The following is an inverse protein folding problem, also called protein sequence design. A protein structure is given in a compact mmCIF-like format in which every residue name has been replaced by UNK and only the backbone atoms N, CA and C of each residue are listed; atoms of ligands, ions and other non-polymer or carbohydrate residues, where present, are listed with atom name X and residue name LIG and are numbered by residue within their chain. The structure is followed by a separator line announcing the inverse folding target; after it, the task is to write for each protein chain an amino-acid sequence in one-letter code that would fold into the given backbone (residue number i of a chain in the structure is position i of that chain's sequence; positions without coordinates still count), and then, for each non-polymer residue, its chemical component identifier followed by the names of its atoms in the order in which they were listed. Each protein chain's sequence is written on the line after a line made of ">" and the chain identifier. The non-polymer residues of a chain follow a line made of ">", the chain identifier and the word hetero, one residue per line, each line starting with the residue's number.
data_IF_533249303305
#
_entry.id   IF_533249303305
#
_cell.length_a   1.000
_cell.length_b   1.000
_cell.length_c   1.000
_cell.angle_alpha   90.00
_cell.angle_beta   90.00
_cell.angle_gamma   90.00
#
_symmetry.space_group_name_H-M   'P 1'
#
loop_
_entity.id
_entity.type
_entity.pdbx_description
1 polymer ?
#
# COMPACT_ATOMS: atom_id res chain seq x y z
N UNK A 1 -22.52 -127.38 -27.86
CA UNK A 1 -22.03 -126.44 -28.07
C UNK A 1 -22.73 -125.61 -28.45
N UNK A 2 -23.49 -125.11 -29.14
CA UNK A 2 -24.42 -124.18 -29.65
C UNK A 2 -24.56 -123.09 -28.43
N UNK A 3 -25.12 -123.46 -26.81
CA UNK A 3 -25.62 -122.85 -26.10
C UNK A 3 -24.35 -122.15 -25.55
N UNK A 4 -23.34 -122.37 -25.73
CA UNK A 4 -21.84 -122.38 -24.86
C UNK A 4 -21.21 -120.52 -25.74
N UNK A 5 -21.48 -121.40 -27.15
CA UNK A 5 -21.51 -119.83 -27.91
C UNK A 5 -22.18 -118.70 -27.97
N UNK A 6 -23.20 -119.10 -27.85
CA UNK A 6 -23.95 -117.98 -27.54
C UNK A 6 -24.11 -117.04 -26.26
N UNK A 7 -23.89 -117.87 -25.39
CA UNK A 7 -23.48 -117.02 -24.16
C UNK A 7 -22.36 -116.24 -24.77
N UNK A 8 -21.03 -116.88 -24.97
CA UNK A 8 -19.97 -116.39 -25.48
C UNK A 8 -20.06 -114.82 -26.16
N UNK A 9 -20.97 -114.80 -27.38
CA UNK A 9 -21.37 -113.96 -27.92
C UNK A 9 -22.30 -112.89 -27.50
N UNK A 10 -22.76 -113.24 -26.78
CA UNK A 10 -23.75 -111.92 -25.36
C UNK A 10 -22.76 -111.62 -24.99
N UNK A 11 -21.89 -111.97 -24.04
CA UNK A 11 -20.82 -111.44 -23.76
C UNK A 11 -20.04 -110.38 -24.09
N UNK A 12 -19.63 -110.86 -25.40
CA UNK A 12 -18.38 -109.99 -26.05
C UNK A 12 -19.85 -108.93 -26.50
N UNK A 13 -21.09 -108.68 -26.86
CA UNK A 13 -21.86 -107.70 -27.21
C UNK A 13 -21.81 -106.92 -25.77
N UNK A 14 -21.76 -107.11 -24.84
CA UNK A 14 -22.14 -106.05 -23.30
C UNK A 14 -20.52 -105.84 -23.01
N UNK A 15 -19.59 -106.18 -23.23
CA UNK A 15 -18.82 -106.02 -23.18
C UNK A 15 -18.40 -104.55 -24.36
N UNK A 16 -18.90 -104.90 -25.79
CA UNK A 16 -18.64 -104.16 -26.92
C UNK A 16 -19.32 -102.60 -26.15
N UNK A 17 -20.81 -103.15 -26.05
CA UNK A 17 -21.85 -101.91 -25.71
C UNK A 17 -21.24 -100.96 -24.30
N UNK A 18 -20.38 -101.73 -23.83
CA UNK A 18 -19.89 -101.30 -22.56
C UNK A 18 -18.50 -100.00 -22.67
N UNK A 19 -17.93 -101.05 -23.90
CA UNK A 19 -16.45 -100.20 -24.12
C UNK A 19 -17.22 -98.98 -25.02
N UNK A 20 -17.92 -98.88 -26.21
CA UNK A 20 -18.65 -98.23 -26.55
C UNK A 20 -19.27 -96.64 -25.63
N UNK A 21 -20.03 -96.82 -24.65
CA UNK A 21 -20.54 -96.06 -23.72
C UNK A 21 -19.28 -95.78 -22.89
N UNK A 22 -18.07 -95.99 -22.77
CA UNK A 22 -16.91 -95.31 -21.80
C UNK A 22 -16.40 -94.65 -22.92
N UNK A 23 -16.27 -94.82 -24.48
CA UNK A 23 -15.58 -94.26 -25.56
C UNK A 23 -16.40 -93.21 -25.68
N UNK A 24 -17.83 -92.82 -26.07
CA UNK A 24 -18.67 -91.50 -26.00
C UNK A 24 -18.81 -91.31 -24.77
N UNK A 25 -18.33 -91.37 -23.36
CA UNK A 25 -17.92 -90.31 -21.54
C UNK A 25 -16.40 -89.97 -21.59
N UNK A 26 -15.66 -90.62 -22.38
CA UNK A 26 -14.54 -90.05 -22.61
C UNK A 26 -14.45 -89.08 -23.86
N UNK A 27 -14.96 -88.94 -24.77
CA UNK A 27 -14.85 -88.19 -26.03
C UNK A 27 -15.36 -86.41 -25.78
N UNK A 28 -17.13 -86.97 -24.85
CA UNK A 28 -17.20 -85.18 -24.48
C UNK A 28 -16.61 -84.68 -23.19
N UNK A 29 -15.80 -85.94 -22.20
CA UNK A 29 -14.76 -84.80 -21.76
C UNK A 29 -13.12 -84.53 -22.30
N UNK A 30 -13.33 -85.36 -23.40
CA UNK A 30 -11.71 -84.69 -24.00
C UNK A 30 -12.39 -83.37 -24.95
N UNK A 31 -13.02 -83.58 -25.32
CA UNK A 31 -14.08 -82.07 -26.08
C UNK A 31 -14.22 -81.29 -24.61
N UNK A 32 -15.01 -80.96 -23.92
CA UNK A 32 -14.97 -80.24 -22.78
C UNK A 32 -13.68 -79.65 -22.71
N UNK A 33 -12.53 -80.45 -22.25
CA UNK A 33 -11.42 -80.11 -22.35
C UNK A 33 -10.37 -79.31 -23.01
N UNK A 34 -10.84 -79.40 -24.19
CA UNK A 34 -10.08 -78.94 -25.57
C UNK A 34 -10.36 -77.41 -25.36
N UNK A 35 -11.90 -77.29 -25.34
CA UNK A 35 -12.94 -75.98 -25.41
C UNK A 35 -12.02 -75.09 -24.09
N UNK A 36 -12.24 -75.82 -22.83
CA UNK A 36 -11.57 -75.16 -21.73
C UNK A 36 -10.03 -74.39 -21.90
N UNK A 37 -9.68 -75.84 -22.79
CA UNK A 37 -8.15 -75.09 -22.64
C UNK A 37 -7.93 -73.84 -24.13
N UNK A 38 -9.04 -73.71 -25.02
CA UNK A 38 -8.80 -73.01 -26.39
C UNK A 38 -9.45 -71.94 -25.71
N UNK A 39 -10.23 -71.64 -24.78
CA UNK A 39 -10.85 -70.66 -23.81
C UNK A 39 -9.57 -69.81 -22.70
N UNK A 40 -8.89 -70.61 -22.12
CA UNK A 40 -7.70 -70.59 -21.62
C UNK A 40 -6.53 -69.81 -22.15
N UNK A 41 -6.21 -70.30 -23.80
CA UNK A 41 -5.49 -69.89 -24.30
C UNK A 41 -5.65 -68.16 -25.12
N UNK A 42 -7.00 -68.17 -25.13
CA UNK A 42 -7.79 -66.90 -26.04
C UNK A 42 -7.99 -65.97 -24.96
N UNK A 43 -8.12 -66.28 -23.29
CA UNK A 43 -8.04 -65.45 -22.24
C UNK A 43 -6.58 -64.63 -22.00
N UNK A 44 -5.70 -65.84 -21.94
CA UNK A 44 -4.38 -65.57 -21.79
C UNK A 44 -3.09 -64.72 -22.73
N UNK A 45 -3.97 -64.94 -24.36
CA UNK A 45 -3.68 -64.14 -25.48
C UNK A 45 -3.91 -63.01 -25.26
N UNK A 46 -5.38 -62.71 -24.75
CA UNK A 46 -5.58 -61.30 -24.14
C UNK A 46 -5.37 -60.30 -23.01
N UNK A 47 -4.39 -61.12 -22.16
CA UNK A 47 -3.50 -60.72 -21.44
C UNK A 47 -2.52 -60.41 -21.30
N UNK A 48 -2.14 -61.16 -22.48
CA UNK A 48 -0.95 -60.72 -22.90
C UNK A 48 -0.11 -59.71 -23.68
N UNK A 49 -1.29 -59.34 -24.48
CA UNK A 49 -1.89 -58.04 -25.67
C UNK A 49 -1.97 -56.50 -24.64
N UNK A 50 -2.29 -56.76 -23.25
CA UNK A 50 -2.12 -55.33 -22.30
C UNK A 50 -0.94 -55.68 -21.36
N UNK A 51 -0.08 -56.43 -21.82
CA UNK A 51 1.10 -56.37 -20.73
C UNK A 51 2.45 -55.95 -21.66
N UNK A 52 3.16 -55.09 -21.24
CA UNK A 52 4.42 -54.50 -21.82
C UNK A 52 5.14 -55.25 -22.07
N UNK A 53 6.42 -55.62 -23.14
CA UNK A 53 7.24 -56.55 -23.20
C UNK A 53 8.92 -56.40 -22.55
N UNK A 54 8.55 -54.75 -22.58
CA UNK A 54 10.10 -54.09 -21.94
C UNK A 54 9.73 -52.97 -21.32
N UNK A 55 10.76 -52.28 -20.75
CA UNK A 55 10.15 -51.27 -20.01
C UNK A 55 10.89 -50.25 -20.56
N UNK A 56 10.32 -48.48 -20.53
CA UNK A 56 10.24 -47.68 -21.46
C UNK A 56 12.76 -47.22 -21.45
N UNK A 57 13.16 -47.49 -22.57
CA UNK A 57 14.29 -46.83 -22.15
C UNK A 57 14.60 -45.57 -21.69
N UNK A 58 15.32 -45.68 -20.44
CA UNK A 58 16.32 -44.34 -20.06
C UNK A 58 16.75 -43.60 -20.61
N UNK A 59 15.24 -42.59 -20.55
CA UNK A 59 15.86 -41.11 -21.33
C UNK A 59 17.11 -40.66 -20.08
N UNK A 60 18.32 -39.75 -20.97
CA UNK A 60 19.06 -39.49 -20.89
C UNK A 60 19.40 -37.56 -20.22
N UNK A 61 17.80 -37.43 -20.49
CA UNK A 61 17.53 -35.72 -20.19
C UNK A 61 16.72 -36.04 -19.07
N UNK A 62 17.17 -35.15 -18.49
CA UNK A 62 16.07 -35.03 -16.81
C UNK A 62 15.19 -34.02 -17.17
N UNK A 63 13.88 -33.90 -16.78
CA UNK A 63 12.90 -32.71 -16.83
C UNK A 63 13.99 -31.38 -16.21
N UNK A 64 13.94 -30.44 -16.78
CA UNK A 64 13.98 -29.01 -15.83
C UNK A 64 12.73 -27.96 -15.64
N UNK A 65 12.52 -27.71 -14.06
CA UNK A 65 11.51 -27.26 -13.56
C UNK A 65 12.63 -26.27 -12.72
N UNK A 66 13.25 -25.19 -12.77
CA UNK A 66 13.77 -24.22 -11.89
C UNK A 66 12.79 -23.10 -11.43
N UNK A 67 13.12 -23.59 -9.67
CA UNK A 67 12.43 -22.54 -8.90
C UNK A 67 13.83 -21.33 -8.46
N UNK A 68 14.02 -20.43 -8.48
CA UNK A 68 14.26 -19.56 -7.70
C UNK A 68 14.49 -19.71 -6.38
N UNK A 69 15.44 -20.12 -5.75
CA UNK A 69 15.82 -20.10 -4.67
C UNK A 69 15.99 -19.31 -3.57
N UNK A 70 16.69 -18.31 -4.24
CA UNK A 70 17.52 -16.93 -3.76
C UNK A 70 16.77 -16.78 -2.39
N UNK A 71 17.86 -16.14 -0.93
CA UNK A 71 16.60 -15.12 0.31
C UNK A 71 16.48 -13.67 -0.77
N UNK A 72 15.10 -13.67 -0.21
CA UNK A 72 14.42 -12.59 -0.56
C UNK A 72 15.97 -11.25 0.62
N UNK A 73 16.20 -10.51 -0.13
CA UNK A 73 17.35 -9.33 0.49
C UNK A 73 16.62 -8.23 0.03
N UNK A 74 17.17 -6.95 0.59
CA UNK A 74 17.24 -5.35 0.32
C UNK A 74 18.29 -5.45 -1.05
N UNK A 75 18.76 -6.17 -1.41
CA UNK A 75 19.92 -5.96 -2.67
C UNK A 75 19.44 -6.46 -4.02
N UNK A 76 19.73 -6.08 -5.43
CA UNK A 76 19.61 -6.63 -6.05
C UNK A 76 20.58 -7.78 -6.06
N UNK A 77 19.87 -9.28 -7.01
CA UNK A 77 20.79 -10.64 -6.67
C UNK A 77 21.23 -10.65 -8.29
N UNK A 78 22.14 -10.15 -9.18
CA UNK A 78 22.26 -10.62 -10.50
C UNK A 78 22.54 -11.94 -11.15
N UNK A 79 22.29 -12.91 -9.90
CA UNK A 79 22.25 -14.01 -10.73
C UNK A 79 21.90 -14.86 -9.73
N UNK A 80 20.62 -15.13 -9.52
CA UNK A 80 20.00 -16.18 -8.79
C UNK A 80 20.23 -17.01 -8.55
N UNK A 81 20.11 -18.15 -7.13
CA UNK A 81 20.42 -19.53 -6.87
C UNK A 81 19.12 -20.06 -7.84
N UNK A 82 19.10 -21.14 -8.90
CA UNK A 82 17.97 -22.18 -9.00
C UNK A 82 17.98 -23.41 -8.85
N UNK A 83 17.13 -23.92 -8.04
CA UNK A 83 16.98 -25.46 -8.01
C UNK A 83 16.25 -26.28 -8.92
N UNK A 84 16.15 -27.36 -9.22
CA UNK A 84 15.56 -28.23 -10.07
C UNK A 84 14.40 -29.12 -9.62
N UNK A 85 12.96 -28.21 -9.34
CA UNK A 85 12.00 -29.17 -8.85
C UNK A 85 11.70 -30.74 -9.05
N UNK A 86 12.34 -30.79 -10.09
CA UNK A 86 12.43 -32.47 -11.00
C UNK A 86 13.37 -33.28 -11.06
N UNK A 87 14.60 -32.83 -10.65
CA UNK A 87 15.69 -33.49 -10.67
C UNK A 87 16.08 -34.98 -10.41
N UNK A 88 15.06 -35.38 -9.57
CA UNK A 88 14.57 -36.73 -9.15
C UNK A 88 13.13 -37.35 -9.88
N UNK A 89 13.00 -36.44 -10.79
CA UNK A 89 11.54 -37.22 -10.94
C UNK A 89 12.36 -38.24 -11.95
N UNK A 90 11.68 -39.25 -12.70
CA UNK A 90 12.25 -40.01 -14.01
C UNK A 90 10.53 -39.70 -15.19
N UNK A 91 11.48 -39.25 -15.80
CA UNK A 91 10.63 -39.07 -16.81
C UNK A 91 10.19 -40.27 -17.51
N UNK A 92 11.25 -41.54 -17.80
CA UNK A 92 10.27 -42.75 -17.90
C UNK A 92 9.01 -43.29 -17.98
N UNK A 93 8.39 -42.67 -16.73
CA UNK A 93 7.40 -42.53 -16.35
C UNK A 93 6.03 -42.63 -17.05
N UNK A 94 6.57 -41.22 -17.44
CA UNK A 94 5.69 -40.76 -18.55
C UNK A 94 5.48 -41.13 -19.88
N UNK A 95 6.54 -41.95 -20.69
CA UNK A 95 6.37 -43.28 -21.53
C UNK A 95 5.06 -44.15 -21.67
N UNK A 96 4.10 -43.43 -22.77
CA UNK A 96 2.91 -44.20 -23.30
C UNK A 96 3.03 -44.97 -24.29
N UNK A 97 1.97 -46.13 -24.86
CA UNK A 97 2.36 -46.93 -25.63
C UNK A 97 3.61 -47.77 -25.98
N UNK A 98 3.84 -48.29 -24.88
CA UNK A 98 5.19 -49.38 -24.86
C UNK A 98 4.41 -50.50 -25.92
N UNK A 99 5.94 -51.27 -26.39
CA UNK A 99 4.96 -52.70 -27.09
C UNK A 99 4.94 -53.98 -25.84
N UNK A 100 3.53 -54.39 -26.44
CA UNK A 100 2.87 -55.08 -25.28
C UNK A 100 3.03 -56.40 -26.49
N UNK A 101 3.51 -57.77 -25.71
CA UNK A 101 2.99 -58.65 -25.91
C UNK A 101 2.32 -58.98 -27.17
N UNK A 102 2.72 -60.16 -28.36
CA UNK A 102 1.97 -60.50 -29.65
C UNK A 102 1.96 -61.75 -29.56
N UNK A 103 0.92 -62.48 -28.82
CA UNK A 103 0.81 -63.73 -28.17
C UNK A 103 -0.14 -64.19 -29.42
N UNK A 104 -0.50 -63.57 -30.10
CA UNK A 104 -1.81 -63.79 -31.29
C UNK A 104 -1.43 -64.88 -32.64
N UNK A 105 -0.14 -64.88 -32.63
CA UNK A 105 0.90 -66.07 -33.56
C UNK A 105 0.53 -67.35 -33.30
N UNK A 106 0.37 -68.36 -34.64
CA UNK A 106 0.27 -69.70 -34.60
C UNK A 106 1.29 -70.46 -34.01
N UNK A 107 3.00 -70.01 -33.89
CA UNK A 107 3.77 -70.50 -32.96
C UNK A 107 3.48 -70.64 -31.45
N UNK A 108 3.46 -69.04 -30.85
CA UNK A 108 3.19 -69.20 -29.65
C UNK A 108 2.01 -69.81 -28.93
N UNK A 109 0.57 -70.13 -30.05
CA UNK A 109 -0.33 -70.88 -29.74
C UNK A 109 -0.22 -71.85 -29.21
N UNK A 110 1.00 -72.61 -30.55
CA UNK A 110 1.14 -74.13 -30.06
C UNK A 110 2.32 -74.35 -28.93
N UNK A 111 2.84 -72.86 -28.68
CA UNK A 111 3.68 -73.59 -27.45
C UNK A 111 2.83 -73.25 -25.88
N UNK A 112 1.94 -72.04 -26.16
CA UNK A 112 0.73 -72.42 -25.03
C UNK A 112 0.14 -73.98 -25.31
N UNK A 113 0.04 -74.42 -25.83
CA UNK A 113 -0.63 -75.70 -25.93
C UNK A 113 0.21 -76.61 -25.28
N UNK A 114 1.62 -76.76 -24.96
CA UNK A 114 2.59 -77.40 -25.14
C UNK A 114 2.94 -77.67 -23.58
N UNK A 115 2.44 -78.28 -22.65
CA UNK A 115 2.46 -78.43 -21.61
C UNK A 115 3.98 -79.20 -21.30
N UNK A 116 4.61 -80.32 -21.77
CA UNK A 116 5.50 -80.47 -21.79
C UNK A 116 7.01 -80.16 -21.99
N UNK A 117 8.07 -80.29 -21.50
CA UNK A 117 9.61 -79.99 -22.75
C UNK A 117 10.07 -80.95 -23.49
N UNK A 118 10.00 -81.33 -24.79
CA UNK A 118 10.36 -81.78 -25.50
C UNK A 118 11.78 -82.02 -26.17
N UNK A 119 12.51 -82.66 -26.33
CA UNK A 119 13.79 -82.77 -26.67
C UNK A 119 13.82 -82.72 -28.21
N UNK A 120 15.19 -82.76 -29.02
CA UNK A 120 15.31 -82.48 -30.21
C UNK A 120 14.50 -83.27 -31.35
N UNK A 121 14.07 -84.73 -30.39
CA UNK A 121 13.32 -85.41 -31.24
C UNK A 121 12.21 -85.42 -31.11
N UNK A 122 11.36 -84.47 -30.46
CA UNK A 122 9.96 -84.31 -29.85
C UNK A 122 9.34 -85.60 -28.94
N UNK A 123 10.41 -85.87 -27.84
CA UNK A 123 10.26 -86.94 -26.60
C UNK A 123 10.00 -86.03 -25.86
N UNK A 124 9.04 -86.64 -24.64
CA UNK A 124 9.37 -85.65 -23.13
C UNK A 124 10.32 -85.79 -22.55
N UNK A 125 11.02 -85.14 -21.90
CA UNK A 125 12.34 -85.31 -21.14
C UNK A 125 11.28 -85.23 -19.57
N UNK A 126 12.12 -86.31 -18.88
CA UNK A 126 11.80 -86.59 -17.55
C UNK A 126 11.65 -85.29 -16.47
N UNK A 127 11.30 -85.00 -15.70
CA UNK A 127 11.86 -84.10 -14.58
C UNK A 127 13.18 -84.76 -13.82
N UNK A 128 14.25 -83.97 -13.56
CA UNK A 128 15.28 -83.92 -12.91
C UNK A 128 14.54 -84.27 -11.10
N UNK A 129 13.70 -83.62 -10.60
CA UNK A 129 13.16 -84.12 -9.40
C UNK A 129 12.04 -85.01 -9.11
N UNK A 130 11.29 -85.33 -10.03
CA UNK A 130 10.49 -86.78 -10.41
C UNK A 130 10.51 -87.51 -11.56
N UNK A 131 11.52 -88.57 -11.86
CA UNK A 131 11.88 -88.98 -12.95
C UNK A 131 10.64 -89.82 -13.33
N UNK A 132 9.24 -90.08 -12.89
CA UNK A 132 8.27 -90.65 -13.16
C UNK A 132 7.27 -89.82 -13.87
N UNK A 133 7.74 -88.86 -13.82
CA UNK A 133 6.91 -87.61 -14.67
C UNK A 133 7.93 -86.63 -15.53
N UNK A 134 7.01 -86.12 -16.76
CA UNK A 134 7.49 -85.44 -18.15
C UNK A 134 7.77 -83.81 -16.91
N UNK A 135 8.64 -83.61 -17.35
CA UNK A 135 9.28 -82.28 -17.48
C UNK A 135 8.35 -80.51 -17.90
N UNK A 136 8.01 -80.02 -17.61
CA UNK A 136 6.73 -79.24 -17.66
C UNK A 136 7.52 -77.67 -18.15
N UNK A 137 8.85 -77.40 -17.53
CA UNK A 137 9.56 -76.54 -17.47
C UNK A 137 10.42 -75.94 -18.34
N UNK A 138 10.72 -75.11 -18.76
CA UNK A 138 11.81 -75.24 -20.02
C UNK A 138 11.22 -74.06 -21.18
N UNK A 139 12.62 -74.10 -21.95
CA UNK A 139 12.30 -73.09 -23.15
C UNK A 139 11.07 -74.13 -23.94
N UNK A 140 10.15 -73.20 -24.95
CA UNK A 140 8.78 -74.15 -25.94
C UNK A 140 7.66 -74.37 -25.04
N UNK A 141 7.85 -74.28 -23.96
CA UNK A 141 7.00 -75.14 -22.76
C UNK A 141 5.41 -73.74 -22.92
N UNK A 142 4.71 -74.07 -22.14
CA UNK A 142 3.77 -73.00 -21.70
C UNK A 142 4.29 -72.47 -20.34
N UNK A 143 4.25 -73.06 -19.49
CA UNK A 143 5.34 -72.52 -18.25
C UNK A 143 6.33 -71.21 -18.58
N UNK A 144 6.88 -71.17 -19.28
CA UNK A 144 7.91 -70.40 -20.07
C UNK A 144 7.51 -68.66 -20.29
N UNK A 145 6.33 -69.24 -21.48
CA UNK A 145 5.92 -68.28 -21.48
C UNK A 145 4.76 -67.40 -20.08
N UNK A 146 4.14 -68.44 -19.40
CA UNK A 146 3.33 -67.81 -18.08
C UNK A 146 4.49 -67.34 -17.08
N UNK A 147 5.38 -67.59 -17.03
CA UNK A 147 6.42 -67.02 -15.93
C UNK A 147 7.13 -65.87 -16.70
N UNK A 148 7.36 -65.78 -18.25
CA UNK A 148 7.64 -64.52 -18.18
C UNK A 148 6.43 -63.24 -18.75
N UNK A 149 5.17 -63.99 -18.79
CA UNK A 149 4.25 -62.94 -18.70
C UNK A 149 3.91 -62.65 -17.35
N UNK A 150 4.07 -63.06 -16.43
CA UNK A 150 3.78 -62.99 -14.57
C UNK A 150 4.94 -62.08 -14.15
N UNK A 151 6.40 -62.52 -14.57
CA UNK A 151 7.58 -61.53 -14.47
C UNK A 151 7.43 -60.19 -14.90
N UNK A 152 6.85 -59.68 -16.50
CA UNK A 152 6.34 -58.51 -17.22
C UNK A 152 5.45 -58.14 -16.32
N UNK A 153 4.27 -58.40 -15.63
CA UNK A 153 2.71 -58.24 -15.30
C UNK A 153 3.45 -57.56 -13.38
N UNK A 154 4.66 -58.67 -13.18
CA UNK A 154 5.14 -58.59 -12.01
C UNK A 154 5.78 -56.79 -12.12
N UNK A 155 6.59 -56.85 -13.00
CA UNK A 155 7.69 -55.45 -13.05
C UNK A 155 6.70 -53.91 -13.83
N UNK A 156 5.61 -54.30 -14.35
CA UNK A 156 4.31 -52.97 -14.60
C UNK A 156 3.99 -53.00 -13.75
N UNK A 157 3.41 -53.84 -12.51
CA UNK A 157 2.86 -53.18 -11.31
C UNK A 157 3.81 -52.80 -10.16
N UNK A 158 4.93 -53.20 -10.33
CA UNK A 158 6.12 -51.95 -9.94
C UNK A 158 6.00 -50.51 -10.43
N UNK A 159 6.33 -50.67 -12.24
CA UNK A 159 6.35 -49.20 -12.23
C UNK A 159 5.34 -48.10 -12.08
N UNK A 160 3.87 -48.89 -12.07
CA UNK A 160 2.68 -48.16 -11.86
C UNK A 160 2.79 -47.70 -10.05
N UNK A 161 3.64 -48.58 -9.33
CA UNK A 161 3.52 -48.38 -7.78
C UNK A 161 4.79 -47.05 -7.90
N UNK A 162 5.75 -47.10 -8.48
CA UNK A 162 6.68 -45.66 -8.33
C UNK A 162 6.05 -44.75 -8.71
N UNK A 163 5.43 -44.93 -10.07
CA UNK A 163 4.37 -44.10 -10.65
C UNK A 163 3.78 -43.17 -9.44
N UNK A 164 3.01 -43.94 -8.91
CA UNK A 164 2.10 -43.20 -7.32
C UNK A 164 3.17 -42.90 -6.73
N UNK A 165 3.79 -42.91 -6.41
CA UNK A 165 4.40 -42.30 -5.44
C UNK A 165 5.96 -41.21 -5.65
N UNK A 166 6.14 -40.81 -6.81
CA UNK A 166 6.61 -40.02 -7.53
C UNK A 166 5.50 -38.89 -8.06
N UNK A 167 4.18 -39.49 -8.34
CA UNK A 167 2.88 -38.24 -8.10
C UNK A 167 2.57 -38.27 -6.64
N UNK A 168 2.35 -38.76 -5.87
CA UNK A 168 2.26 -37.94 -4.81
C UNK A 168 3.39 -37.36 -3.99
N UNK A 169 4.47 -37.54 -4.27
CA UNK A 169 5.69 -36.30 -4.26
C UNK A 169 5.38 -35.08 -4.93
N UNK A 170 5.20 -35.37 -6.13
CA UNK A 170 5.36 -33.75 -7.22
C UNK A 170 4.22 -33.38 -6.06
N UNK A 171 2.84 -33.95 -5.94
CA UNK A 171 1.73 -33.37 -5.39
C UNK A 171 1.96 -32.24 -4.12
N UNK A 172 2.75 -33.27 -3.11
CA UNK A 172 3.59 -32.58 -2.18
C UNK A 172 4.42 -31.30 -2.22
N UNK A 173 4.83 -31.14 -3.11
CA UNK A 173 6.05 -30.18 -3.80
C UNK A 173 4.82 -28.94 -4.18
N UNK A 174 4.08 -29.47 -5.39
CA UNK A 174 2.87 -28.60 -5.66
C UNK A 174 2.07 -27.79 -4.39
N UNK A 175 1.43 -28.34 -3.37
CA UNK A 175 0.90 -27.83 -2.50
C UNK A 175 2.06 -27.00 -1.39
N UNK A 176 3.29 -27.33 -1.12
CA UNK A 176 3.99 -26.39 -0.76
C UNK A 176 4.32 -24.94 -1.53
N UNK A 177 4.85 -25.19 -3.03
CA UNK A 177 4.51 -23.69 -4.00
C UNK A 177 3.60 -23.15 -3.91
N UNK A 178 2.27 -23.91 -3.85
CA UNK A 178 0.92 -22.78 -3.42
C UNK A 178 0.64 -22.55 -2.32
N UNK A 179 1.20 -22.90 -1.04
CA UNK A 179 1.59 -22.41 0.21
C UNK A 179 1.76 -20.82 0.01
N UNK A 180 3.62 -21.44 -0.45
CA UNK A 180 4.47 -20.10 -0.50
C UNK A 180 3.85 -19.08 -1.20
N UNK A 181 3.84 -18.97 -2.46
CA UNK A 181 2.85 -18.19 -3.21
C UNK A 181 2.01 -17.66 -3.11
N UNK A 182 0.82 -18.48 -2.29
CA UNK A 182 -0.49 -17.58 -1.22
C UNK A 182 0.37 -16.74 0.19
N UNK A 183 1.42 -17.01 0.23
CA UNK A 183 2.13 -16.34 1.75
C UNK A 183 3.12 -15.20 0.88
N UNK A 184 3.47 -15.46 0.04
CA UNK A 184 4.52 -14.10 -0.97
C UNK A 184 3.09 -13.15 -1.17
N UNK A 185 2.06 -13.63 -1.75
CA UNK A 185 1.40 -12.56 -2.62
C UNK A 185 1.10 -11.99 -1.93
N UNK A 186 0.17 -11.78 -0.58
CA UNK A 186 0.12 -10.49 0.20
C UNK A 186 1.08 -9.71 1.13
N UNK A 187 2.62 -10.19 1.11
CA UNK A 187 3.94 -9.20 1.19
C UNK A 187 4.24 -8.48 0.06
N UNK A 188 3.92 -8.82 -0.82
CA UNK A 188 4.39 -8.38 -2.30
C UNK A 188 3.35 -6.71 -2.41
N UNK A 189 1.93 -7.21 -1.95
CA UNK A 189 0.81 -6.57 -1.82
C UNK A 189 1.36 -5.02 -0.97
N UNK A 190 1.58 -5.46 0.15
CA UNK A 190 2.11 -4.76 1.10
C UNK A 190 3.23 -3.26 1.19
N UNK A 191 4.12 -4.62 0.41
CA UNK A 191 5.79 -3.48 -0.12
C UNK A 191 5.55 -2.76 -1.08
N UNK A 192 4.37 -3.26 -1.93
CA UNK A 192 3.74 -2.22 -3.40
C UNK A 192 3.27 -0.79 -2.66
N UNK A 193 1.96 -1.20 -1.38
CA UNK A 193 1.54 -0.04 -0.78
C UNK A 193 2.49 1.11 -0.48
N UNK A 194 3.60 0.29 0.54
CA UNK A 194 4.34 0.97 1.25
C UNK A 194 5.54 1.91 -0.04
N UNK A 195 5.62 1.67 -0.69
CA UNK A 195 6.31 2.06 -1.74
C UNK A 195 5.51 3.07 -2.65
N UNK A 196 4.46 3.10 -2.91
CA UNK A 196 3.43 4.32 -3.50
C UNK A 196 3.17 5.21 -2.21
N UNK A 197 3.61 4.83 -0.99
CA UNK A 197 3.00 5.82 0.11
C UNK A 197 3.99 6.81 0.39
N UNK A 198 5.77 5.91 0.15
CA UNK A 198 7.08 6.26 -0.27
C UNK A 198 6.94 7.50 -0.67
N UNK A 199 6.90 7.25 -2.03
CA UNK A 199 6.70 8.12 -3.04
C UNK A 199 5.94 9.33 -3.04
N UNK A 200 4.78 9.54 -2.72
CA UNK A 200 3.59 10.68 -1.92
C UNK A 200 4.36 11.16 -0.77
N UNK A 201 5.05 10.64 0.19
CA UNK A 201 5.63 11.26 0.98
C UNK A 201 7.33 12.10 0.62
N UNK A 202 8.08 11.69 -0.50
CA UNK A 202 9.19 12.24 -1.58
C UNK A 202 8.51 13.22 -2.05
N UNK A 203 7.46 13.06 -3.10
CA UNK A 203 6.91 14.43 -3.34
C UNK A 203 6.38 15.56 -2.70
N UNK A 204 6.14 15.13 -1.74
CA UNK A 204 5.54 16.32 -0.91
C UNK A 204 6.80 17.04 -0.18
N UNK A 205 7.64 16.08 0.60
CA UNK A 205 8.83 16.94 1.24
C UNK A 205 9.79 17.23 0.13
N UNK A 206 9.75 17.48 -1.64
CA UNK A 206 10.10 17.92 -2.43
C UNK A 206 9.41 19.31 -2.84
N UNK A 207 8.50 19.09 -2.88
CA UNK A 207 7.29 20.73 -2.82
C UNK A 207 7.75 21.65 -1.22
N UNK A 208 7.58 21.28 -0.28
CA UNK A 208 7.63 21.43 1.10
C UNK A 208 9.25 22.57 0.54
N UNK A 209 10.31 21.49 0.61
CA UNK A 209 11.47 21.74 0.21
C UNK A 209 11.58 23.28 -1.02
N UNK A 210 10.78 23.74 -1.72
CA UNK A 210 10.76 24.15 -3.19
C UNK A 210 10.40 25.57 -2.12
N UNK A 211 9.12 25.45 -1.75
CA UNK A 211 8.38 25.94 -1.02
C UNK A 211 9.51 27.11 -0.12
N UNK A 212 10.11 26.19 1.10
CA UNK A 212 11.33 27.13 1.88
C UNK A 212 12.57 27.30 1.08
N UNK A 213 12.71 27.14 0.06
CA UNK A 213 14.22 27.60 -0.76
C UNK A 213 13.15 28.94 -1.53
N UNK A 214 11.99 29.19 -1.89
CA UNK A 214 12.03 30.30 -2.33
C UNK A 214 11.29 31.21 -1.60
N UNK A 215 11.53 30.94 -0.08
CA UNK A 215 10.79 31.71 1.30
C UNK A 215 12.16 32.30 1.99
N UNK A 216 13.62 31.22 1.46
CA UNK A 216 15.03 31.87 2.08
C UNK A 216 15.32 32.87 0.90
N UNK A 217 15.24 32.50 -0.44
CA UNK A 217 15.24 33.43 -1.82
C UNK A 217 14.46 34.87 -0.97
N UNK A 218 13.46 35.41 -0.65
CA UNK A 218 12.75 36.44 -0.26
C UNK A 218 13.05 37.03 0.88
N UNK A 219 13.60 36.03 1.86
CA UNK A 219 13.75 37.00 3.03
C UNK A 219 15.25 37.71 3.16
N UNK A 220 16.29 36.79 2.07
CA UNK A 220 17.64 37.23 1.88
C UNK A 220 16.89 38.59 1.13
N UNK A 221 16.97 38.53 -0.21
CA UNK A 221 16.24 40.41 -0.12
C UNK A 221 15.53 41.19 0.24
N UNK A 222 14.84 40.66 1.01
CA UNK A 222 14.30 41.76 2.05
C UNK A 222 15.25 42.29 2.94
N UNK A 223 16.33 41.68 3.93
CA UNK A 223 17.69 41.71 4.31
C UNK A 223 18.61 42.50 3.52
N UNK A 224 18.48 42.15 2.41
CA UNK A 224 19.57 43.19 1.45
C UNK A 224 18.54 44.70 1.47
N UNK A 225 17.85 44.52 1.28
CA UNK A 225 16.66 46.00 0.99
C UNK A 225 16.43 46.51 2.49
N UNK A 226 16.10 46.06 3.76
CA UNK A 226 16.79 46.43 4.68
C UNK A 226 18.03 46.97 4.98
N UNK A 227 19.24 46.29 4.57
CA UNK A 227 20.27 47.02 5.06
C UNK A 227 20.59 48.02 4.17
N UNK A 228 20.47 48.15 2.92
CA UNK A 228 20.43 49.35 1.90
C UNK A 228 19.70 50.60 3.00
N UNK A 229 18.10 50.27 3.13
CA UNK A 229 17.46 51.46 4.13
C UNK A 229 18.27 52.33 5.14
N UNK A 230 18.80 50.87 6.06
CA UNK A 230 20.02 51.60 6.84
C UNK A 230 20.90 51.81 6.82
N UNK A 231 21.62 51.93 5.65
CA UNK A 231 22.68 52.75 5.08
C UNK A 231 22.08 53.88 4.67
N UNK A 232 20.88 54.16 4.09
CA UNK A 232 20.69 55.32 3.69
C UNK A 232 20.12 56.21 4.88
N UNK A 233 19.22 56.16 5.81
CA UNK A 233 19.27 56.32 7.09
C UNK A 233 20.30 57.23 7.93
N UNK A 234 21.37 56.15 8.00
CA UNK A 234 22.39 56.44 9.02
C UNK A 234 23.47 57.46 8.16
N UNK A 235 23.36 57.80 6.66
CA UNK A 235 24.10 58.78 6.17
C UNK A 235 23.41 60.25 6.00
N UNK A 236 21.87 59.86 6.00
CA UNK A 236 20.62 61.30 6.28
C UNK A 236 20.91 61.88 7.67
N UNK A 237 21.27 61.15 8.26
CA UNK A 237 21.24 61.27 9.88
C UNK A 237 22.57 61.69 10.23
N UNK A 238 23.95 61.44 9.56
CA UNK A 238 24.98 62.48 9.62
C UNK A 238 24.74 63.76 9.03
N UNK A 239 24.05 63.95 7.83
CA UNK A 239 23.70 65.01 7.04
C UNK A 239 23.31 66.28 7.92
N UNK A 240 21.94 65.70 8.33
CA UNK A 240 21.13 66.48 9.19
C UNK A 240 22.13 66.98 10.53
N UNK A 241 22.81 66.03 11.31
CA UNK A 241 23.57 66.34 12.30
C UNK A 241 24.57 67.54 11.94
N UNK A 242 25.48 67.28 10.96
CA UNK A 242 26.12 68.47 10.43
C UNK A 242 25.62 69.97 10.06
N UNK A 243 24.15 69.66 9.61
CA UNK A 243 23.61 70.44 9.53
C UNK A 243 22.90 71.67 10.42
N UNK A 244 22.41 70.76 11.46
CA UNK A 244 22.06 71.07 12.85
C UNK A 244 23.64 71.76 13.52
N UNK A 245 24.58 71.62 13.50
CA UNK A 245 26.31 72.16 13.98
C UNK A 245 25.99 73.60 12.95
N UNK A 246 25.99 73.38 12.06
CA UNK A 246 25.70 74.95 11.37
C UNK A 246 24.66 75.94 11.62
N UNK A 247 23.82 75.01 11.54
CA UNK A 247 22.26 75.77 12.15
C UNK A 247 22.90 76.83 13.83
N UNK A 248 23.25 75.66 14.55
CA UNK A 248 23.67 75.94 15.81
C UNK A 248 24.78 77.05 15.95
N UNK A 249 26.04 77.07 14.83
CA UNK A 249 27.07 78.18 14.52
C UNK A 249 26.20 79.40 14.23
N UNK A 250 25.35 79.66 13.41
CA UNK A 250 24.58 80.48 12.68
C UNK A 250 24.08 81.11 13.76
N UNK A 251 22.88 80.06 14.66
CA UNK A 251 21.81 81.34 15.54
C UNK A 251 22.81 81.59 16.56
N UNK A 252 23.84 81.10 16.94
CA UNK A 252 24.92 81.85 18.16
C UNK A 252 25.45 83.07 17.34
N UNK A 253 25.47 83.12 15.92
CA UNK A 253 26.43 84.44 15.81
C UNK A 253 25.14 85.53 15.36
N UNK A 254 23.94 85.44 15.47
CA UNK A 254 22.54 85.61 15.67
C UNK A 254 22.49 86.42 16.36
N UNK A 255 22.20 85.41 17.31
CA UNK A 255 22.30 85.87 19.59
C UNK A 255 23.18 87.47 19.18
N UNK A 256 24.52 86.82 18.70
CA UNK A 256 25.71 88.07 19.34
C UNK A 256 25.27 89.20 18.70
N UNK A 257 24.21 89.16 17.37
CA UNK A 257 23.78 90.55 16.35
C UNK A 257 22.59 91.15 17.18
N UNK A 258 21.84 90.27 17.67
CA UNK A 258 20.70 90.55 18.95
C UNK A 258 20.82 91.18 19.87
N UNK A 259 22.26 90.33 20.33
CA UNK A 259 22.71 91.36 21.51
C UNK A 259 23.26 92.51 21.71
N UNK A 260 23.96 93.02 20.30
CA UNK A 260 24.80 94.36 20.07
C UNK A 260 23.76 95.09 19.66
N UNK A 261 22.29 94.87 19.09
CA UNK A 261 21.28 95.70 19.09
C UNK A 261 20.90 95.89 19.77
N UNK A 262 20.90 94.92 20.53
CA UNK A 262 19.97 94.97 21.96
C UNK A 262 20.57 95.95 23.14
N UNK A 263 21.79 96.34 22.93
CA UNK A 263 22.94 97.44 23.55
C UNK A 263 22.70 98.34 22.42
N UNK A 264 22.67 98.34 21.10
CA UNK A 264 22.71 100.22 20.82
C UNK A 264 20.91 100.41 20.93
N UNK A 265 19.88 99.15 20.95
CA UNK A 265 18.53 99.86 21.62
C UNK A 265 18.42 100.20 22.93
N UNK A 266 19.39 99.88 24.14
CA UNK A 266 18.99 100.27 25.06
C UNK A 266 20.04 101.65 25.43
N UNK A 267 20.56 101.61 24.42
CA UNK A 267 21.30 103.38 24.22
C UNK A 267 20.64 104.39 23.67
N UNK A 268 19.90 103.94 22.89
CA UNK A 268 18.57 104.79 22.46
C UNK A 268 17.38 104.73 23.12
N UNK A 269 17.10 103.96 23.74
CA UNK A 269 16.11 103.86 24.99
C UNK A 269 16.53 104.24 26.35
N UNK A 270 17.73 104.27 26.25
CA UNK A 270 18.62 105.59 27.53
C UNK A 270 18.27 107.37 27.08
N UNK A 271 18.37 107.25 25.82
CA UNK A 271 18.06 108.74 25.03
C UNK A 271 16.35 108.65 24.82
N UNK A 272 15.33 107.97 24.91
CA UNK A 272 13.84 108.10 24.84
C UNK A 272 12.93 107.61 25.92
N UNK A 273 12.88 107.78 26.54
CA UNK A 273 11.67 107.35 28.23
C UNK A 273 10.57 107.18 27.55
N UNK A 274 10.25 106.44 28.81
CA UNK A 274 8.06 106.19 29.04
C UNK A 274 7.76 104.84 28.26
N UNK A 275 7.44 104.06 29.50
CA UNK A 275 6.55 103.83 28.87
C UNK A 275 5.48 101.97 29.05
N UNK A 276 5.16 101.23 29.97
CA UNK A 276 4.38 100.14 30.17
C UNK A 276 3.85 98.82 28.42
N UNK A 277 3.52 97.58 28.80
CA UNK A 277 3.41 97.30 30.03
C UNK A 277 1.40 96.22 29.90
N UNK A 278 1.91 94.72 30.18
CA UNK A 278 1.04 93.39 30.44
C UNK A 278 0.45 92.60 28.93
N UNK A 279 0.33 92.19 28.84
CA UNK A 279 -0.49 90.71 29.00
C UNK A 279 -2.18 91.25 29.06
N UNK A 280 -3.17 89.85 29.02
CA UNK A 280 -3.02 88.28 29.13
C UNK A 280 -4.30 88.15 28.15
N UNK A 281 -3.62 86.38 28.50
CA UNK A 281 -4.74 85.31 28.50
C UNK A 281 -5.03 84.12 26.92
N UNK A 282 -5.40 82.49 26.68
CA UNK A 282 -5.64 82.31 27.97
C UNK A 282 -6.54 81.64 27.51
N UNK A 283 -7.22 80.95 26.58
CA UNK A 283 -8.82 80.28 26.59
C UNK A 283 -8.78 78.95 27.09
N UNK A 284 -9.48 78.78 28.08
CA UNK A 284 -9.78 77.35 28.80
C UNK A 284 -10.37 76.06 27.51
N UNK A 285 -10.13 74.91 27.90
CA UNK A 285 -10.47 73.90 27.31
C UNK A 285 -11.65 72.97 27.88
N UNK A 286 -12.69 73.04 27.33
CA UNK A 286 -13.81 71.98 28.37
C UNK A 286 -13.18 70.74 28.53
N UNK A 287 -12.99 70.51 29.95
CA UNK A 287 -12.34 68.90 30.66
C UNK A 287 -13.37 67.82 30.48
N UNK A 288 -14.11 68.13 30.79
CA UNK A 288 -15.82 66.70 30.65
C UNK A 288 -16.61 67.34 30.36
N UNK A 289 -17.73 66.13 29.95
CA UNK A 289 -18.93 66.02 29.82
C UNK A 289 -19.49 65.29 31.29
N UNK A 290 -21.24 66.14 31.43
CA UNK A 290 -21.69 65.34 32.23
C UNK A 290 -22.17 64.27 31.94
N UNK A 291 -22.08 63.54 33.00
CA UNK A 291 -22.34 61.74 32.91
C UNK A 291 -23.56 61.37 32.48
N UNK A 292 -23.67 60.01 31.75
CA UNK A 292 -24.45 59.40 31.06
C UNK A 292 -24.58 58.98 29.74
N UNK A 293 -25.38 58.15 29.04
CA UNK A 293 -25.29 57.73 27.98
C UNK A 293 -25.58 59.06 26.56
N UNK A 294 -24.59 59.20 26.03
CA UNK A 294 -24.31 59.80 25.12
C UNK A 294 -24.63 59.25 23.62
N UNK A 295 -24.43 58.16 23.00
CA UNK A 295 -24.47 57.76 21.71
C UNK A 295 -24.42 55.98 22.13
N UNK A 296 -24.25 55.41 20.65
CA UNK A 296 -23.89 54.38 20.59
C UNK A 296 -22.94 53.57 19.51
N UNK A 297 -22.31 52.98 19.16
CA UNK A 297 -20.79 52.03 18.19
C UNK A 297 -21.95 51.77 16.89
N UNK A 298 -21.89 52.94 15.85
CA UNK A 298 -22.42 53.10 14.35
C UNK A 298 -21.82 51.63 13.32
N UNK A 299 -20.07 51.82 13.89
CA UNK A 299 -19.24 50.76 13.12
C UNK A 299 -18.08 50.01 13.61
N UNK A 300 -17.25 49.63 13.44
CA UNK A 300 -16.08 49.35 14.40
C UNK A 300 -15.09 48.21 13.14
N UNK A 301 -14.08 48.93 13.62
CA UNK A 301 -12.76 47.72 13.38
C UNK A 301 -11.65 47.67 14.89
N UNK A 302 -12.18 46.08 15.34
CA UNK A 302 -11.24 45.74 16.45
C UNK A 302 -9.66 45.47 16.11
N UNK A 303 -9.42 45.18 14.56
CA UNK A 303 -7.89 44.95 14.22
C UNK A 303 -7.28 45.91 13.75
N UNK A 304 -7.92 47.52 13.45
CA UNK A 304 -7.50 48.60 13.26
C UNK A 304 -7.63 49.41 14.90
N UNK A 305 -8.10 49.26 15.96
CA UNK A 305 -8.38 49.54 17.05
C UNK A 305 -8.81 50.94 17.02
N UNK A 306 -10.21 50.71 15.77
CA UNK A 306 -11.04 52.11 16.00
C UNK A 306 -12.56 51.99 15.91
N UNK A 307 -13.21 52.78 15.96
CA UNK A 307 -14.59 53.01 16.22
C UNK A 307 -15.26 54.08 15.58
N UNK A 308 -16.72 53.96 15.04
CA UNK A 308 -17.42 54.99 14.32
C UNK A 308 -18.49 55.02 15.48
N UNK A 309 -18.48 56.31 15.97
CA UNK A 309 -19.83 56.93 17.14
C UNK A 309 -20.41 57.27 16.49
N UNK A 310 -22.07 56.80 17.12
CA UNK A 310 -23.14 57.78 16.14
C UNK A 310 -23.57 58.78 18.07
N UNK A 311 -23.14 59.76 17.68
CA UNK A 311 -23.82 60.40 19.23
C UNK A 311 -25.14 61.34 18.89
N UNK A 312 -25.91 61.35 20.66
CA UNK A 312 -26.96 62.23 20.20
C UNK A 312 -26.90 63.58 20.13
N UNK A 313 -27.96 63.93 19.61
CA UNK A 313 -27.82 65.83 19.15
C UNK A 313 -27.54 66.72 20.19
N UNK A 314 -28.09 66.25 21.57
CA UNK A 314 -27.65 66.75 22.85
C UNK A 314 -26.28 66.39 23.38
N UNK A 315 -25.59 65.44 23.34
CA UNK A 315 -24.35 64.97 23.67
C UNK A 315 -22.79 65.99 22.06
N UNK A 316 -23.49 66.29 21.02
CA UNK A 316 -23.10 66.77 20.23
C UNK A 316 -22.82 68.38 20.34
N UNK A 317 -23.71 68.85 20.81
CA UNK A 317 -24.36 70.22 21.53
C UNK A 317 -22.69 70.74 22.71
N UNK A 318 -23.33 69.33 23.55
CA UNK A 318 -22.29 69.77 24.50
C UNK A 318 -20.73 69.57 24.12
N UNK A 319 -20.57 68.95 23.64
CA UNK A 319 -19.06 68.86 23.18
C UNK A 319 -18.62 69.61 21.70
N UNK A 320 -19.12 70.70 21.04
CA UNK A 320 -18.56 71.35 20.21
C UNK A 320 -19.72 72.62 19.98
N UNK A 321 -20.32 72.72 21.11
CA UNK A 321 -21.25 74.11 21.43
C UNK A 321 -22.23 74.56 20.77
N UNK A 322 -23.42 75.14 20.78
CA UNK A 322 -24.78 75.06 20.50
C UNK A 322 -25.00 75.59 18.90
N UNK A 323 -23.73 76.26 18.55
CA UNK A 323 -23.75 75.61 16.94
C UNK A 323 -22.84 75.43 16.55
N UNK A 324 -22.23 74.22 17.17
CA UNK A 324 -20.61 72.78 16.61
C UNK A 324 -19.94 73.13 16.05
N UNK A 325 -19.20 74.63 15.98
CA UNK A 325 -17.85 75.35 15.91
C UNK A 325 -16.60 75.16 16.64
N UNK A 326 -17.03 74.59 17.57
CA UNK A 326 -15.39 74.66 18.44
C UNK A 326 -15.00 73.06 18.34
N UNK A 327 -13.62 73.40 18.37
CA UNK A 327 -12.78 71.84 18.54
C UNK A 327 -13.04 70.80 19.24
N UNK A 328 -13.20 69.69 18.44
CA UNK A 328 -13.53 68.00 19.41
C UNK A 328 -12.42 68.61 20.56
N UNK A 329 -12.97 68.22 21.90
CA UNK A 329 -12.31 68.05 22.67
C UNK A 329 -11.51 66.31 23.40
N UNK A 330 -10.61 66.45 23.66
CA UNK A 330 -9.79 65.12 23.34
C UNK A 330 -10.41 64.22 24.54
N UNK A 331 -11.81 63.63 24.85
CA UNK A 331 -12.18 62.92 25.95
C UNK A 331 -11.64 61.61 25.80
N UNK A 332 -12.02 60.65 26.95
CA UNK A 332 -11.95 58.93 26.69
C UNK A 332 -13.34 58.88 27.36
N UNK A 333 -13.84 58.20 26.79
CA UNK A 333 -15.05 57.63 26.83
C UNK A 333 -15.57 56.27 27.28
N UNK A 334 -16.06 55.75 27.98
CA UNK A 334 -16.65 54.49 27.94
C UNK A 334 -17.71 54.03 27.70
N UNK A 335 -17.48 52.09 27.35
CA UNK A 335 -18.40 51.69 26.46
C UNK A 335 -19.63 50.13 27.43
N UNK A 336 -20.50 50.94 27.26
CA UNK A 336 -21.05 49.78 28.14
C UNK A 336 -21.97 48.40 27.02
N UNK A 337 -22.32 47.57 27.45
CA UNK A 337 -23.12 46.40 26.45
C UNK A 337 -23.60 46.31 27.70
N UNK A 338 -25.28 45.98 27.50
CA UNK A 338 -26.37 45.74 28.46
C UNK A 338 -26.16 44.40 28.28
N UNK A 339 -26.20 43.82 29.77
CA UNK A 339 -26.11 42.06 30.00
C UNK A 339 -24.88 41.73 29.81
N UNK A 340 -23.70 42.56 29.87
CA UNK A 340 -22.62 42.15 29.88
C UNK A 340 -22.09 41.95 31.44
N UNK A 341 -21.25 40.94 31.64
CA UNK A 341 -20.94 40.81 33.24
C UNK A 341 -19.35 40.58 33.12
N UNK A 342 -18.63 41.90 32.56
CA UNK A 342 -16.93 41.75 32.88
C UNK A 342 -16.32 42.29 34.33
N UNK A 343 -15.66 42.20 34.77
CA UNK A 343 -14.80 42.48 35.77
C UNK A 343 -15.20 43.81 36.31
N UNK A 344 -15.50 44.38 35.35
CA UNK A 344 -16.21 45.90 35.91
C UNK A 344 -18.04 46.14 35.58
N UNK A 345 -18.15 44.95 35.43
CA UNK A 345 -20.24 44.83 35.12
C UNK A 345 -20.37 45.17 33.52
N UNK A 346 -20.94 45.90 33.26
CA UNK A 346 -21.58 46.07 31.44
C UNK A 346 -20.54 46.90 30.68
N UNK A 347 -19.15 47.17 31.76
CA UNK A 347 -18.30 47.95 30.82
C UNK A 347 -17.25 46.76 29.89
N UNK A 348 -17.62 47.36 28.53
CA UNK A 348 -16.70 46.89 27.75
C UNK A 348 -15.37 47.60 27.46
N UNK A 349 -15.13 48.62 27.71
CA UNK A 349 -13.74 48.98 27.30
C UNK A 349 -13.82 50.61 27.21
N UNK A 350 -12.61 51.68 27.08
CA UNK A 350 -12.75 52.95 26.81
C UNK A 350 -11.89 53.42 25.37
N UNK A 351 -12.41 54.51 25.25
CA UNK A 351 -12.34 54.82 23.46
C UNK A 351 -11.97 56.58 23.90
N UNK A 352 -11.00 57.02 22.88
CA UNK A 352 -10.60 58.14 23.02
C UNK A 352 -11.01 59.02 21.47
N UNK A 353 -11.73 59.43 21.61
CA UNK A 353 -12.39 60.44 20.55
C UNK A 353 -10.84 61.30 19.72
N UNK A 354 -11.01 61.21 18.38
CA UNK A 354 -10.38 61.84 17.09
C UNK A 354 -10.78 62.58 16.39
N UNK A 355 -11.89 62.22 15.92
CA UNK A 355 -12.26 63.33 14.50
C UNK A 355 -13.65 63.49 14.77
N UNK A 356 -14.43 64.84 14.44
CA UNK A 356 -15.80 64.81 14.11
C UNK A 356 -16.16 64.62 12.62
N UNK A 357 -16.77 64.08 12.12
CA UNK A 357 -17.52 64.77 11.01
C UNK A 357 -18.56 65.59 10.96
N UNK A 358 -18.22 66.64 10.00
CA UNK A 358 -18.82 67.99 9.75
C UNK A 358 -20.06 67.17 8.78
N UNK A 359 -21.26 67.98 9.55
CA UNK A 359 -22.66 68.01 9.42
C UNK A 359 -23.22 66.86 9.46
N UNK A 360 -22.46 66.03 10.81
CA UNK A 360 -23.24 64.51 11.20
C UNK A 360 -23.07 64.50 12.45
N UNK A 361 -23.63 63.55 13.34
CA UNK A 361 -23.53 62.90 14.37
C UNK A 361 -22.50 62.09 14.90
N UNK A 362 -21.31 61.95 13.52
CA UNK A 362 -20.58 60.94 14.06
C UNK A 362 -19.36 61.24 13.86
N UNK A 363 -18.60 60.63 14.78
CA UNK A 363 -17.38 60.97 15.47
C UNK A 363 -16.06 59.53 15.60
N UNK A 364 -15.36 59.85 15.10
CA UNK A 364 -14.00 58.86 15.05
C UNK A 364 -13.10 58.75 16.19
N UNK A 365 -13.15 57.55 17.08
CA UNK A 365 -12.92 57.28 18.13
C UNK A 365 -11.61 56.15 18.28
N UNK A 366 -10.46 56.30 18.47
CA UNK A 366 -9.15 55.65 18.89
C UNK A 366 -9.80 54.29 20.07
N UNK A 367 -10.03 52.81 20.39
CA UNK A 367 -10.10 52.13 21.12
C UNK A 367 -9.41 51.15 21.85
N UNK A 368 -9.39 52.23 22.97
CA UNK A 368 -7.96 52.14 24.12
C UNK A 368 -7.88 50.36 24.55
N UNK A 369 -6.60 48.94 23.98
CA UNK A 369 -6.76 48.55 24.21
C UNK A 369 -6.46 47.79 25.55
N UNK A 370 -6.08 48.60 26.19
CA UNK A 370 -5.72 48.62 27.77
C UNK A 370 -6.49 48.38 29.00
N UNK A 371 -7.63 49.23 28.05
CA UNK A 371 -8.70 49.10 28.88
C UNK A 371 -10.19 48.34 28.88
N UNK A 372 -9.63 47.56 27.48
CA UNK A 372 -10.81 46.48 26.66
C UNK A 372 -11.04 44.91 27.47
N UNK A 373 -12.20 44.78 28.00
CA UNK A 373 -12.13 43.77 28.39
C UNK A 373 -13.22 42.38 27.68
N UNK A 374 -13.58 42.83 26.35
CA UNK A 374 -14.12 42.42 25.21
C UNK A 374 -14.14 42.90 24.31
N UNK A 375 -13.83 42.36 22.56
CA UNK A 375 -13.94 42.72 21.53
C UNK A 375 -14.97 43.69 21.48
N UNK A 376 -15.03 45.30 20.97
CA UNK A 376 -16.32 46.55 20.71
C UNK A 376 -17.08 45.77 19.46
N UNK A 377 -18.75 45.93 20.22
CA UNK A 377 -19.13 45.54 18.87
C UNK A 377 -20.49 46.79 18.22
N UNK A 378 -20.98 46.42 17.07
CA UNK A 378 -22.04 47.50 16.82
C UNK A 378 -23.56 47.69 17.96
N UNK A 379 -23.90 48.60 18.31
CA UNK A 379 -24.47 48.70 19.09
C UNK A 379 -24.56 48.69 20.76
N UNK A 380 -23.30 48.89 20.79
CA UNK A 380 -22.64 49.37 22.22
C UNK A 380 -22.51 50.94 22.54
N UNK A 381 -23.52 51.03 23.88
CA UNK A 381 -23.77 52.18 24.35
C UNK A 381 -22.52 53.12 24.90
N UNK A 382 -22.43 54.27 24.49
CA UNK A 382 -21.04 55.50 25.02
C UNK A 382 -21.98 56.17 25.78
N UNK A 383 -20.63 56.26 27.23
CA UNK A 383 -21.22 56.55 28.19
C UNK A 383 -19.69 57.67 29.34
N UNK A 384 -20.86 58.68 29.46
CA UNK A 384 -19.79 59.67 29.92
C UNK A 384 -19.52 59.71 31.69
N UNK A 385 -18.12 59.48 32.05
CA UNK A 385 -18.11 59.10 33.65
C UNK A 385 -18.44 60.38 34.09
#
# INVERSE_FOLDING_TARGET
>A
MNKVLHIVVYLILIVAAAALWFEMGLFDKRALLGDRNRMLEDYIVKIANTIEKADAPRSMVSPEAKKDISPIEARQIDTPEMSNLLEEYNAQLESANLETFRWDTSQIRLQLRQLYFLDGNGQTVPDVANYNKPMTKGKGTMAELLDQLLDRAKAQQACLNTTRSALAELRGKLEAEVSDYNRLKPEVRASKVNEEELKQKVSQVNQEKMVLEEQVTKLKSRVEEQSGEITSLKDEVSTAKDETAVAKEECAALEKKVQQLQKLMQQMAQQQNQSAGATVSGTSAVTSLPAGNKGKVADVNNKLMFCVIEFTDEAMKEMLGAARQNALPSLTLGILRKGFNGAAGEFVGKVRLRQSVSGKNFVIADILGDWSQSPVEKGDVIFAE
#
